data_IF_684207495673
#
_entry.id   IF_684207495673
#
_cell.length_a   1.000
_cell.length_b   1.000
_cell.length_c   1.000
_cell.angle_alpha   90.00
_cell.angle_beta   90.00
_cell.angle_gamma   90.00
#
_symmetry.space_group_name_H-M   'P 1'
#
loop_
_entity.id
_entity.type
_entity.pdbx_description
1 polymer ?
#
# COMPACT_ATOMS: atom_id res chain seq x y z
N UNK A 1 -15.65 0.01 -7.83
CA UNK A 1 -15.59 0.96 -6.58
C UNK A 1 -16.91 1.17 -6.73
N UNK A 2 -17.71 0.09 -5.67
CA UNK A 2 -19.44 0.54 -4.47
C UNK A 2 -19.28 1.82 -3.82
N UNK A 3 -20.10 2.68 -3.47
CA UNK A 3 -20.26 3.03 -2.68
C UNK A 3 -20.46 1.99 -0.88
N UNK A 4 -19.98 2.59 0.53
CA UNK A 4 -20.60 2.34 1.39
C UNK A 4 -21.77 1.87 1.21
N UNK A 5 -22.43 0.84 2.22
CA UNK A 5 -21.76 0.15 3.46
C UNK A 5 -21.12 -1.54 3.44
N UNK A 6 -20.49 -1.97 3.64
CA UNK A 6 -19.39 -3.23 4.14
C UNK A 6 -20.14 -4.46 4.21
N UNK A 7 -21.27 -4.64 3.73
CA UNK A 7 -21.48 -6.09 3.21
C UNK A 7 -21.56 -6.60 2.55
N UNK A 8 -20.60 -5.86 1.20
CA UNK A 8 -20.55 -6.68 0.53
C UNK A 8 -19.27 -7.89 0.67
N UNK A 9 -20.39 -9.25 -0.70
CA UNK A 9 -19.29 -10.58 -0.44
C UNK A 9 -17.89 -9.75 -0.91
N UNK A 10 -16.82 -10.56 -0.36
CA UNK A 10 -15.69 -10.68 -0.95
C UNK A 10 -15.39 -10.52 -2.40
N UNK A 11 -15.06 -9.80 -2.94
CA UNK A 11 -14.44 -9.58 -4.37
C UNK A 11 -14.09 -10.73 -5.20
N UNK A 12 -14.36 -11.43 -6.19
CA UNK A 12 -14.33 -12.66 -7.74
C UNK A 12 -13.71 -12.10 -8.93
N UNK A 13 -13.12 -12.74 -9.16
CA UNK A 13 -12.47 -12.35 -10.42
C UNK A 13 -13.22 -12.77 -11.36
N UNK A 14 -14.19 -12.16 -12.18
CA UNK A 14 -15.30 -12.09 -13.57
C UNK A 14 -14.88 -11.11 -14.62
N UNK A 15 -15.64 -10.88 -15.93
CA UNK A 15 -15.60 -10.35 -16.57
C UNK A 15 -15.35 -8.74 -16.58
N UNK A 16 -15.98 -8.38 -15.55
CA UNK A 16 -16.53 -7.27 -15.47
C UNK A 16 -15.41 -6.43 -14.25
N UNK A 17 -15.10 -7.73 -13.60
CA UNK A 17 -13.36 -7.06 -12.27
C UNK A 17 -12.87 -8.47 -12.72
N UNK A 18 -11.70 -8.15 -13.94
CA UNK A 18 -10.90 -9.38 -14.40
C UNK A 18 -9.57 -9.01 -13.70
N UNK A 19 -8.95 -8.34 -12.96
CA UNK A 19 -8.21 -8.17 -12.28
C UNK A 19 -8.31 -8.77 -10.33
N UNK A 20 -9.70 -8.89 -10.39
CA UNK A 20 -10.34 -9.35 -9.31
C UNK A 20 -9.66 -8.32 -7.91
N UNK A 21 -10.30 -6.67 -8.53
CA UNK A 21 -9.28 -5.48 -7.34
C UNK A 21 -10.53 -5.70 -6.02
N UNK A 22 -10.26 -5.49 -5.02
CA UNK A 22 -11.12 -5.20 -4.04
C UNK A 22 -10.72 -3.96 -2.89
N UNK A 23 -10.38 -2.67 -3.56
CA UNK A 23 -10.04 -1.51 -2.86
C UNK A 23 -8.53 -1.19 -2.64
N UNK A 24 -8.39 -0.31 -1.44
CA UNK A 24 -6.67 -0.21 -1.72
C UNK A 24 -6.10 -0.79 0.04
N UNK A 25 -5.58 -1.69 -0.51
CA UNK A 25 -4.24 -1.94 0.94
C UNK A 25 -3.26 -1.05 1.81
N UNK A 26 -2.71 0.03 1.24
CA UNK A 26 -1.92 0.92 1.54
C UNK A 26 -1.86 2.05 0.62
N UNK A 27 -0.64 3.31 0.71
CA UNK A 27 -0.42 4.19 0.27
C UNK A 27 1.23 3.99 1.18
N UNK A 28 2.06 4.30 0.21
CA UNK A 28 3.27 4.36 0.73
C UNK A 28 3.91 5.54 0.05
N UNK A 29 4.31 6.28 1.33
CA UNK A 29 5.38 7.64 1.72
C UNK A 29 6.99 7.45 1.57
N UNK A 30 7.83 8.22 1.28
CA UNK A 30 9.44 8.68 1.67
C UNK A 30 9.16 9.85 1.56
N UNK A 31 10.16 10.27 2.30
CA UNK A 31 10.72 11.67 3.06
C UNK A 31 12.00 11.77 3.13
N UNK A 32 13.58 12.39 2.61
CA UNK A 32 14.50 12.61 3.14
C UNK A 32 14.48 12.90 4.44
N UNK A 33 13.66 12.88 5.65
CA UNK A 33 13.35 13.89 6.71
C UNK A 33 12.08 12.45 7.55
N UNK A 34 12.24 10.97 7.08
CA UNK A 34 11.15 10.49 7.83
C UNK A 34 10.36 10.77 8.77
N UNK A 35 11.00 11.43 9.85
CA UNK A 35 10.27 11.97 11.15
C UNK A 35 9.14 13.43 10.73
N UNK A 36 9.62 13.97 9.56
CA UNK A 36 8.16 14.91 9.43
C UNK A 36 7.10 14.17 8.73
N UNK A 37 7.02 13.00 8.21
CA UNK A 37 5.86 12.09 7.89
C UNK A 37 5.57 11.17 9.34
N UNK A 38 6.46 10.94 10.30
CA UNK A 38 5.73 10.35 11.43
C UNK A 38 4.95 12.19 12.18
N UNK A 39 5.31 12.79 12.37
CA UNK A 39 4.78 13.89 12.76
C UNK A 39 3.56 14.24 12.49
N UNK A 40 3.93 14.38 10.94
CA UNK A 40 2.46 14.44 10.28
C UNK A 40 1.05 13.02 10.21
N UNK A 41 1.68 12.36 10.53
CA UNK A 41 0.69 10.84 10.64
C UNK A 41 -0.14 11.24 11.77
N UNK A 42 1.13 11.09 13.09
CA UNK A 42 0.51 11.36 13.86
C UNK A 42 0.03 12.45 14.74
N UNK A 43 -0.62 13.74 13.95
CA UNK A 43 -1.18 14.78 13.49
C UNK A 43 -2.68 14.77 13.10
N UNK A 44 -2.54 13.40 12.24
CA UNK A 44 -3.35 12.91 11.34
C UNK A 44 -4.34 12.04 12.15
N UNK A 45 -3.88 11.54 13.57
CA UNK A 45 -4.18 10.50 14.00
C UNK A 45 -3.97 9.09 13.72
N UNK A 46 -3.06 8.90 12.85
CA UNK A 46 -2.54 7.56 13.21
C UNK A 46 -1.27 7.31 13.64
N UNK A 47 -1.25 5.75 14.23
CA UNK A 47 -0.06 5.23 14.73
C UNK A 47 0.48 4.31 14.48
N UNK A 48 1.83 4.27 14.34
CA UNK A 48 2.84 3.50 13.99
C UNK A 48 2.45 1.67 14.32
N UNK A 49 1.82 0.78 13.97
CA UNK A 49 1.64 -0.54 14.71
C UNK A 49 2.42 -1.28 14.06
N UNK A 50 3.54 -1.46 13.08
CA UNK A 50 4.70 -2.88 12.59
C UNK A 50 5.52 -1.89 12.36
N UNK A 51 6.08 -2.95 12.28
CA UNK A 51 7.87 -2.35 11.95
C UNK A 51 8.42 -2.98 10.67
N UNK A 52 9.14 -2.93 9.78
CA UNK A 52 9.98 -4.13 9.21
C UNK A 52 10.77 -4.93 10.01
N UNK A 53 11.00 -6.30 9.89
CA UNK A 53 12.14 -7.00 10.81
C UNK A 53 13.70 -6.24 9.73
N UNK A 54 13.57 -6.20 8.68
CA UNK A 54 15.04 -5.71 8.45
C UNK A 54 15.32 -4.25 7.78
N UNK A 55 14.07 -3.86 7.23
CA UNK A 55 14.22 -2.76 6.16
C UNK A 55 13.99 -1.69 7.01
N UNK A 56 14.27 -0.02 6.87
CA UNK A 56 13.50 0.85 7.62
C UNK A 56 12.30 1.28 7.12
N UNK A 57 10.97 0.08 7.47
CA UNK A 57 9.78 0.57 6.92
C UNK A 57 8.67 0.72 8.26
N UNK A 58 8.07 1.01 8.37
CA UNK A 58 7.56 1.31 9.38
C UNK A 58 5.39 1.62 8.92
N UNK A 59 5.04 0.56 9.36
CA UNK A 59 3.56 0.76 9.08
C UNK A 59 2.70 1.44 9.98
N UNK A 60 1.74 2.52 9.46
CA UNK A 60 1.39 3.47 10.24
C UNK A 60 -0.64 2.92 10.24
N UNK A 61 -1.35 3.26 11.06
CA UNK A 61 -2.62 2.60 11.01
C UNK A 61 -3.30 3.53 11.62
N UNK A 62 -4.19 4.19 11.03
CA UNK A 62 -6.22 4.35 11.84
C UNK A 62 -6.68 3.69 11.21
N UNK A 63 -8.32 3.00 12.18
CA UNK A 63 -8.80 2.23 11.55
C UNK A 63 -8.72 1.04 10.55
N UNK A 64 -9.47 0.98 9.21
CA UNK A 64 -8.37 -0.20 8.34
C UNK A 64 -7.69 0.90 7.25
N UNK A 65 -7.13 1.87 7.45
CA UNK A 65 -6.55 2.79 6.60
C UNK A 65 -4.67 2.40 6.80
N UNK A 66 -3.83 1.96 6.11
CA UNK A 66 -2.80 1.83 6.21
C UNK A 66 -1.89 2.73 5.44
N UNK A 67 -0.88 3.70 6.04
CA UNK A 67 0.00 4.38 5.54
C UNK A 67 1.89 3.59 5.88
N UNK A 68 2.58 2.95 4.62
CA UNK A 68 3.85 2.68 4.53
C UNK A 68 4.69 4.03 4.76
N UNK A 69 5.53 4.25 5.57
CA UNK A 69 6.60 4.75 5.38
C UNK A 69 7.56 4.16 5.12
N UNK A 70 8.57 4.17 3.98
CA UNK A 70 9.60 3.92 3.43
C UNK A 70 10.70 4.42 3.53
N UNK A 71 11.68 4.19 4.35
CA UNK A 71 13.10 5.22 4.61
C UNK A 71 14.26 3.93 4.33
N UNK A 72 14.04 3.26 3.65
CA UNK A 72 14.87 2.36 3.64
C UNK A 72 15.85 2.96 2.61
N UNK A 73 17.29 2.98 3.15
CA UNK A 73 18.34 3.41 2.13
C UNK A 73 18.39 2.42 0.65
N UNK A 74 18.53 2.84 -0.42
CA UNK A 74 18.53 2.49 -1.53
C UNK A 74 17.15 1.79 -2.40
N UNK A 75 16.21 1.94 -1.57
CA UNK A 75 14.81 1.35 -2.00
C UNK A 75 14.65 1.87 -3.21
N UNK A 76 13.63 1.46 -3.99
CA UNK A 76 12.56 1.93 -4.59
C UNK A 76 11.99 4.04 -4.19
N UNK A 77 11.28 3.42 -3.05
CA UNK A 77 10.99 4.40 -2.82
C UNK A 77 11.81 6.07 -2.33
N UNK A 78 12.94 5.56 -2.04
CA UNK A 78 13.94 6.78 -1.62
C UNK A 78 14.75 7.21 -2.86
N UNK A 79 15.23 6.27 -3.87
CA UNK A 79 15.22 6.64 -4.72
C UNK A 79 14.01 7.87 -5.97
N UNK A 80 12.51 7.49 -5.73
CA UNK A 80 12.01 8.09 -6.08
C UNK A 80 11.59 9.63 -5.49
N UNK A 81 11.47 9.66 -4.14
CA UNK A 81 11.90 10.70 -3.01
C UNK A 81 13.17 11.48 -3.97
N UNK A 82 13.96 11.06 -3.98
CA UNK A 82 15.41 11.81 -4.50
C UNK A 82 15.26 12.32 -6.25
N UNK A 83 13.95 11.91 -6.68
CA UNK A 83 13.80 13.08 -8.13
C UNK A 83 12.35 13.81 -7.39
N UNK A 84 11.18 13.15 -7.00
CA UNK A 84 10.12 14.06 -6.40
C UNK A 84 9.97 15.05 -5.37
N UNK A 85 10.71 14.69 -4.14
CA UNK A 85 11.00 15.58 -3.00
C UNK A 85 10.02 14.74 -2.32
N UNK A 86 9.50 14.73 -1.44
CA UNK A 86 8.22 14.13 -0.09
C UNK A 86 7.62 14.03 -1.09
N UNK A 87 6.56 12.45 -0.82
CA UNK A 87 5.90 11.97 -2.21
C UNK A 87 5.21 10.61 -1.45
N UNK A 88 4.02 10.70 -2.34
CA UNK A 88 3.52 9.05 -2.05
C UNK A 88 4.51 7.99 -3.36
N UNK A 89 5.49 7.28 -3.40
CA UNK A 89 6.06 6.95 -4.08
C UNK A 89 5.35 5.42 -4.62
N UNK A 90 4.43 4.99 -3.94
CA UNK A 90 3.70 3.89 -4.42
C UNK A 90 2.45 3.21 -3.55
N UNK A 91 1.67 2.91 -4.34
CA UNK A 91 0.20 2.02 -3.53
C UNK A 91 -0.16 0.97 -3.90
N UNK A 92 -0.71 0.52 -3.22
CA UNK A 92 -1.50 -1.35 -3.43
C UNK A 92 -2.61 -1.25 -3.47
N UNK A 93 -3.02 -2.37 -4.40
CA UNK A 93 -4.58 -2.79 -4.26
C UNK A 93 -4.64 -3.95 -3.76
N UNK A 94 -6.13 -4.29 -2.74
CA UNK A 94 -6.26 -5.73 -2.47
C UNK A 94 -6.69 -6.91 -3.85
N UNK A 95 -6.37 -7.67 -3.57
CA UNK A 95 -6.82 -8.45 -5.00
C UNK A 95 -7.01 -9.84 -4.42
N UNK A 96 -8.17 -10.31 -5.37
CA UNK A 96 -8.60 -12.30 -4.97
C UNK A 96 -7.56 -13.05 -5.17
N UNK A 97 -6.45 -12.51 -6.18
CA UNK A 97 -5.38 -12.98 -6.33
C UNK A 97 -4.40 -12.69 -6.96
N UNK A 98 -3.14 -12.48 -6.52
CA UNK A 98 -2.11 -11.39 -6.56
C UNK A 98 -1.23 -11.92 -7.97
N UNK A 99 -1.16 -13.07 -8.03
CA UNK A 99 -0.27 -13.66 -9.27
C UNK A 99 -1.30 -13.38 -10.49
N UNK A 100 -2.37 -13.50 -10.24
CA UNK A 100 -3.71 -13.75 -11.44
C UNK A 100 -4.00 -12.22 -11.75
N UNK A 101 -3.98 -11.19 -10.87
CA UNK A 101 -4.05 -9.93 -11.15
C UNK A 101 -2.80 -9.09 -12.14
N UNK A 102 -1.65 -9.65 -11.36
CA UNK A 102 -0.25 -9.36 -11.90
C UNK A 102 0.34 -9.89 -13.50
N UNK A 103 0.10 -10.95 -13.81
CA UNK A 103 -0.34 -11.90 -15.16
C UNK A 103 -1.58 -11.00 -15.78
N UNK A 104 -2.17 -10.59 -15.45
CA UNK A 104 -3.42 -9.82 -16.21
C UNK A 104 -3.13 -8.57 -16.44
N UNK A 105 -2.29 -7.67 -15.71
CA UNK A 105 -2.05 -6.07 -15.85
C UNK A 105 -0.71 -6.38 -16.85
N UNK A 106 0.04 -7.61 -17.08
CA UNK A 106 0.99 -7.60 -17.72
C UNK A 106 0.58 -7.51 -19.06
N UNK A 107 -0.47 -8.47 -19.78
CA UNK A 107 -0.73 -9.42 -20.61
C UNK A 107 -1.78 -7.93 -21.26
N UNK A 108 -1.55 -6.78 -20.78
CA UNK A 108 -2.47 -5.47 -20.48
C UNK A 108 -1.49 -4.78 -20.87
N UNK A 109 -0.51 -4.76 -21.24
CA UNK A 109 0.94 -3.86 -21.39
C UNK A 109 1.54 -2.92 -20.11
N UNK A 110 0.85 -3.55 -18.87
CA UNK A 110 1.83 -2.67 -17.86
C UNK A 110 3.19 -3.44 -18.20
N UNK A 111 3.94 -2.55 -17.37
CA UNK A 111 5.31 -2.63 -17.01
C UNK A 111 5.64 -3.91 -15.88
N UNK A 112 6.21 -5.11 -15.47
CA UNK A 112 6.49 -5.06 -14.57
C UNK A 112 7.56 -4.88 -13.89
N UNK A 113 7.55 -4.89 -12.36
CA UNK A 113 8.83 -4.23 -11.40
C UNK A 113 9.20 -5.13 -10.36
N UNK A 114 10.33 -6.06 -10.86
CA UNK A 114 11.36 -6.77 -10.60
C UNK A 114 12.13 -7.01 -9.39
N UNK A 115 12.92 -5.37 -9.11
CA UNK A 115 13.29 -5.17 -8.12
C UNK A 115 13.20 -5.58 -6.75
N UNK A 116 13.99 -5.85 -5.75
CA UNK A 116 13.73 -7.07 -4.53
C UNK A 116 13.58 -5.44 -3.38
N UNK A 117 13.62 -4.14 -4.04
CA UNK A 117 14.10 -3.15 -3.15
C UNK A 117 12.48 -2.61 -2.71
N UNK A 118 11.61 -3.21 -2.94
CA UNK A 118 10.19 -2.80 -2.63
C UNK A 118 9.56 -2.72 -1.07
N UNK A 119 8.74 -2.01 -0.34
CA UNK A 119 8.75 -2.22 0.50
C UNK A 119 8.17 -3.80 1.29
N UNK A 120 7.13 -4.48 0.53
CA UNK A 120 7.20 -5.81 0.51
C UNK A 120 7.47 -6.61 -0.81
N UNK A 121 7.63 -8.03 -0.12
CA UNK A 121 7.94 -8.88 -1.47
C UNK A 121 6.76 -9.67 -1.95
N UNK A 122 6.07 -9.00 -2.65
CA UNK A 122 4.90 -9.22 -3.78
C UNK A 122 4.67 -8.67 -5.22
N UNK A 123 3.82 -9.18 -5.62
CA UNK A 123 3.77 -8.99 -7.42
C UNK A 123 3.67 -7.24 -7.64
N UNK A 124 4.30 -6.59 -8.36
CA UNK A 124 4.00 -5.03 -8.48
C UNK A 124 4.44 -4.70 -10.07
N UNK A 125 3.77 -4.13 -10.42
CA UNK A 125 4.21 -2.87 -11.87
C UNK A 125 4.43 -1.75 -11.60
N UNK A 126 5.13 -1.26 -12.17
CA UNK A 126 5.03 0.35 -12.82
C UNK A 126 3.90 1.03 -13.07
N UNK A 127 3.66 1.66 -11.64
CA UNK A 127 2.61 2.77 -12.10
C UNK A 127 2.87 4.21 -12.63
N UNK A 128 2.15 4.96 -12.32
CA UNK A 128 1.99 6.27 -12.47
C UNK A 128 3.25 6.79 -12.27
N UNK A 129 4.13 7.80 -13.44
CA UNK A 129 4.95 8.83 -13.30
C UNK A 129 6.22 7.78 -12.75
N UNK A 130 6.33 6.53 -12.82
CA UNK A 130 7.29 5.32 -12.02
C UNK A 130 7.21 5.03 -11.10
N UNK A 131 6.36 5.36 -10.02
CA UNK A 131 5.23 4.93 -8.82
C UNK A 131 5.23 3.14 -9.00
N UNK A 132 5.26 2.44 -8.14
CA UNK A 132 4.48 1.36 -8.23
C UNK A 132 3.54 0.88 -7.88
N UNK A 133 2.43 -0.06 -8.51
CA UNK A 133 1.92 -0.11 -7.82
C UNK A 133 1.67 -1.95 -7.54
N UNK A 134 1.49 -2.22 -6.16
CA UNK A 134 1.45 -3.10 -5.43
C UNK A 134 -0.08 -4.36 -5.91
N UNK A 135 0.48 -5.47 -5.85
CA UNK A 135 -0.92 -6.70 -5.82
C UNK A 135 -1.16 -7.29 -4.11
N UNK A 136 -2.10 -7.29 -3.38
CA UNK A 136 -2.04 -7.54 -1.95
C UNK A 136 -3.19 -8.43 -2.00
N UNK A 137 -2.83 -10.02 -1.73
CA UNK A 137 -3.65 -11.09 -1.64
C UNK A 137 -4.16 -11.54 -0.31
N UNK A 138 -3.39 -10.93 0.61
CA UNK A 138 -3.35 -11.11 2.11
C UNK A 138 -4.03 -10.63 2.53
N UNK A 139 -5.40 -10.46 3.17
CA UNK A 139 -5.99 -9.37 4.33
C UNK A 139 -7.61 -10.27 4.17
N UNK A 140 -8.10 -9.38 5.50
CA UNK A 140 -9.10 -10.00 5.58
C UNK A 140 -9.11 -10.99 6.39
N UNK A 141 -10.13 -12.12 6.52
CA UNK A 141 -10.28 -13.66 6.26
C UNK A 141 -8.72 -14.32 6.35
N UNK A 142 -8.05 -13.88 5.03
CA UNK A 142 -6.66 -14.62 4.99
C UNK A 142 -5.59 -14.21 5.63
N UNK A 143 -6.19 -12.93 6.41
CA UNK A 143 -4.35 -12.20 7.32
C UNK A 143 -4.66 -11.06 7.55
N UNK A 144 -3.07 -10.53 7.66
CA UNK A 144 -2.70 -9.53 7.54
C UNK A 144 -1.68 -9.39 6.39
N UNK A 145 -1.02 -8.42 5.54
CA UNK A 145 -0.66 -8.36 4.02
C UNK A 145 0.88 -7.71 5.41
N UNK A 146 0.81 -8.17 6.11
CA UNK A 146 2.60 -7.21 7.13
C UNK A 146 3.24 -8.78 8.05
N UNK A 147 2.23 -9.59 8.19
CA UNK A 147 2.17 -10.61 9.03
C UNK A 147 3.70 -11.53 8.37
N UNK A 148 3.75 -11.37 7.61
CA UNK A 148 5.41 -12.25 6.85
C UNK A 148 6.47 -11.59 7.29
N UNK A 149 6.84 -10.20 7.24
CA UNK A 149 7.87 -9.48 6.60
C UNK A 149 8.06 -8.35 8.14
N UNK A 150 6.76 -7.93 8.75
CA UNK A 150 7.10 -7.55 9.70
C UNK A 150 6.64 -7.73 10.91
N UNK A 151 6.95 -6.74 12.28
CA UNK A 151 6.79 -7.33 13.24
C UNK A 151 5.75 -6.11 14.33
N UNK A 152 4.86 -6.53 14.65
CA UNK A 152 3.59 -5.68 15.31
C UNK A 152 4.61 -4.92 16.66
N UNK A 153 4.45 -3.72 16.69
CA UNK A 153 4.68 -2.61 18.15
C UNK A 153 4.13 -3.42 19.64
N UNK A 154 2.59 -4.06 19.06
CA UNK A 154 1.57 -4.02 20.22
C UNK A 154 0.84 -5.26 20.26
N UNK A 155 -0.27 -4.63 19.98
CA UNK A 155 -1.68 -5.98 19.62
C UNK A 155 -1.28 -6.39 18.19
N UNK A 156 -1.38 -7.52 17.90
CA UNK A 156 -0.81 -8.16 16.16
C UNK A 156 -2.35 -7.91 15.40
N UNK A 157 -2.42 -6.93 14.33
CA UNK A 157 -3.27 -6.19 13.68
C UNK A 157 -4.26 -5.37 14.03
N UNK A 158 -3.60 -4.39 14.46
CA UNK A 158 -4.70 -3.60 15.54
C UNK A 158 -5.28 -2.37 14.71
N UNK A 159 -6.38 -2.25 15.15
CA UNK A 159 -7.35 -1.04 14.45
C UNK A 159 -7.51 0.49 15.34
N UNK A 160 -6.67 0.79 15.31
CA UNK A 160 -6.77 2.11 16.37
C UNK A 160 -7.56 3.26 15.60
N UNK A 161 -9.03 3.56 16.54
CA UNK A 161 -10.12 4.41 16.31
C UNK A 161 -9.21 5.53 15.54
N UNK A 162 -7.99 6.30 15.67
CA UNK A 162 -7.78 7.30 15.65
C UNK A 162 -8.40 8.50 15.48
N UNK A 163 -8.85 9.46 14.77
CA UNK A 163 -9.69 10.77 14.52
C UNK A 163 -11.12 10.21 13.86
N UNK A 164 -10.81 9.02 13.43
CA UNK A 164 -12.53 8.79 12.81
C UNK A 164 -12.61 8.42 11.29
N UNK A 165 -10.95 8.54 11.09
CA UNK A 165 -10.95 8.08 9.67
C UNK A 165 -10.96 6.40 9.23
N UNK A 166 -11.89 5.96 8.31
CA UNK A 166 -12.02 4.99 8.27
C UNK A 166 -11.73 3.65 6.62
N UNK A 167 -11.58 4.73 5.76
CA UNK A 167 -11.20 4.24 4.11
C UNK A 167 -10.52 5.13 3.45
N UNK A 168 -9.17 4.48 2.33
CA UNK A 168 -9.18 5.43 1.17
C UNK A 168 -10.24 5.51 0.30
N UNK A 169 -10.88 6.47 0.47
CA UNK A 169 -12.20 6.85 -0.92
C UNK A 169 -11.54 6.81 -2.08
N UNK A 170 -10.38 7.57 -2.43
CA UNK A 170 -9.80 8.06 -3.82
C UNK A 170 -8.48 8.60 -3.57
N UNK A 171 -7.66 8.54 -4.77
CA UNK A 171 -6.46 9.62 -5.03
C UNK A 171 -6.38 9.77 -6.23
N UNK A 172 -5.67 11.22 -6.22
CA UNK A 172 -5.69 11.34 -8.14
C UNK A 172 -4.40 11.25 -8.65
N UNK A 173 -4.50 11.47 -9.88
CA UNK A 173 -2.83 11.87 -10.64
C UNK A 173 -3.56 12.81 -11.34
N UNK A 174 -1.73 13.85 -11.34
CA UNK A 174 -2.04 15.21 -12.16
C UNK A 174 -1.28 14.53 -13.13
N UNK A 175 -1.32 14.34 -14.40
CA UNK A 175 -0.89 14.61 -15.69
C UNK A 175 -0.57 15.10 -16.93
N UNK A 176 0.55 15.39 -17.68
CA UNK A 176 0.70 15.98 -18.52
C UNK A 176 -0.36 15.95 -19.64
N UNK A 177 -0.47 16.73 -20.50
CA UNK A 177 -1.64 16.80 -21.40
C UNK A 177 -1.36 16.75 -22.77
#
# INVERSE_FOLDING_TARGET
>A
MGPFPHDAPPARISKDNPAGTDGFEFVEFAHPEPQKLAELFTRMGYVAVAKHRTKDVTIWRQGDINYVVNAEPGSHAMRFADKHGPCAASMAWRVVDAKHAFDHAVAKGATPYEGADKALDVPAIVGIGGSLLYFIETYGKKGSAYDAEFEWLGERDPRPQGVGFYYLDHLTHNVYR
#
